data_IF_437876523517
#
_entry.id   IF_437876523517
#
_cell.length_a   1.000
_cell.length_b   1.000
_cell.length_c   1.000
_cell.angle_alpha   90.00
_cell.angle_beta   90.00
_cell.angle_gamma   90.00
#
_symmetry.space_group_name_H-M   'P 1'
#
loop_
_entity.id
_entity.type
_entity.pdbx_description
1 polymer ?
#
# COMPACT_ATOMS: atom_id res chain seq x y z
N UNK A 1 -3.21 -57.71 9.88
CA UNK A 1 -2.73 -56.97 10.68
C UNK A 1 -3.27 -55.59 9.82
N UNK A 2 -4.55 -54.85 9.80
CA UNK A 2 -5.21 -53.55 9.07
C UNK A 2 -3.69 -53.13 8.79
N UNK A 3 -3.47 -52.26 7.70
CA UNK A 3 -2.47 -51.13 7.12
C UNK A 3 -3.44 -50.10 8.11
N UNK A 4 -2.12 -49.21 8.59
CA UNK A 4 -2.57 -47.50 9.48
C UNK A 4 -3.20 -47.09 8.26
N UNK A 5 -4.48 -46.19 8.10
CA UNK A 5 -5.32 -45.60 7.05
C UNK A 5 -4.21 -44.82 6.55
N UNK A 6 -3.94 -44.23 5.60
CA UNK A 6 -3.48 -43.24 4.85
C UNK A 6 -4.92 -42.56 4.99
N UNK A 7 -4.80 -41.52 5.88
CA UNK A 7 -6.32 -40.57 6.24
C UNK A 7 -5.65 -39.34 5.15
N UNK A 8 -5.95 -39.46 3.63
CA UNK A 8 -6.02 -38.66 2.95
C UNK A 8 -7.47 -37.75 3.29
N UNK A 9 -7.72 -37.15 3.39
CA UNK A 9 -8.58 -36.27 3.44
C UNK A 9 -9.30 -36.06 2.22
N UNK A 10 -10.42 -36.16 1.95
CA UNK A 10 -10.86 -35.84 0.31
C UNK A 10 -10.68 -34.78 -0.07
N UNK A 11 -9.84 -34.38 -0.83
CA UNK A 11 -9.53 -33.55 -1.46
C UNK A 11 -9.76 -33.86 -3.00
N UNK A 12 -9.81 -35.23 -3.42
CA UNK A 12 -10.44 -35.14 -4.32
C UNK A 12 -12.01 -34.71 -4.82
N UNK A 13 -12.44 -34.54 -4.37
CA UNK A 13 -13.77 -34.13 -4.05
C UNK A 13 -14.44 -32.70 -4.25
N UNK A 14 -13.25 -32.01 -3.89
CA UNK A 14 -12.99 -30.63 -3.56
C UNK A 14 -12.53 -30.14 -5.09
N UNK A 15 -11.55 -31.07 -6.01
CA UNK A 15 -10.71 -30.93 -7.06
C UNK A 15 -11.89 -31.35 -8.09
N UNK A 16 -12.89 -32.35 -7.88
CA UNK A 16 -13.94 -32.96 -9.04
C UNK A 16 -15.13 -31.29 -9.11
N UNK A 17 -15.37 -31.05 -8.02
CA UNK A 17 -16.44 -30.32 -8.02
C UNK A 17 -15.40 -28.75 -8.68
N UNK A 18 -14.63 -28.62 -8.31
CA UNK A 18 -14.18 -27.42 -9.15
C UNK A 18 -14.15 -27.92 -10.90
N UNK A 19 -13.84 -28.96 -11.16
CA UNK A 19 -13.45 -29.12 -13.30
C UNK A 19 -14.88 -29.25 -13.16
N UNK A 20 -16.34 -29.75 -12.49
CA UNK A 20 -17.41 -30.04 -12.92
C UNK A 20 -17.96 -28.55 -13.25
N UNK A 21 -17.67 -27.75 -12.35
CA UNK A 21 -18.45 -26.08 -12.33
C UNK A 21 -17.66 -25.39 -13.77
N UNK A 22 -16.15 -26.10 -14.21
CA UNK A 22 -15.41 -25.28 -15.46
C UNK A 22 -15.46 -25.83 -16.28
N UNK A 23 -16.08 -27.28 -16.48
CA UNK A 23 -16.70 -28.09 -17.86
C UNK A 23 -18.13 -28.31 -18.12
N UNK A 24 -18.67 -27.47 -17.68
CA UNK A 24 -20.05 -27.79 -17.85
C UNK A 24 -20.52 -27.28 -19.31
N UNK A 25 -21.33 -28.19 -19.89
CA UNK A 25 -21.78 -27.68 -21.84
C UNK A 25 -22.34 -26.69 -22.04
N UNK A 26 -22.83 -26.04 -21.04
CA UNK A 26 -23.68 -24.48 -21.18
C UNK A 26 -23.06 -23.42 -20.47
N UNK A 27 -21.39 -23.54 -20.42
CA UNK A 27 -20.75 -22.74 -20.11
C UNK A 27 -20.50 -21.15 -20.80
N UNK A 28 -20.59 -20.14 -20.66
CA UNK A 28 -19.96 -19.19 -21.42
C UNK A 28 -18.44 -19.07 -20.92
N UNK A 29 -17.81 -19.33 -21.78
CA UNK A 29 -15.96 -19.06 -21.57
C UNK A 29 -15.38 -18.07 -21.10
N UNK A 30 -15.73 -17.81 -19.82
CA UNK A 30 -15.46 -16.44 -19.07
C UNK A 30 -15.41 -16.55 -17.90
N UNK A 31 -14.66 -16.93 -17.35
CA UNK A 31 -14.51 -16.79 -15.81
C UNK A 31 -15.01 -15.11 -15.29
N UNK A 32 -15.82 -15.38 -14.20
CA UNK A 32 -16.45 -14.19 -13.47
C UNK A 32 -15.55 -13.88 -11.95
N UNK A 33 -14.45 -13.38 -11.77
CA UNK A 33 -13.95 -13.44 -10.64
C UNK A 33 -14.83 -12.52 -9.85
N UNK A 34 -16.09 -12.70 -8.18
CA UNK A 34 -16.48 -11.64 -7.48
C UNK A 34 -15.62 -11.81 -6.20
N UNK A 35 -14.83 -12.00 -6.24
CA UNK A 35 -13.73 -12.33 -4.55
C UNK A 35 -12.52 -11.14 -4.56
N UNK A 36 -12.56 -10.14 -5.49
CA UNK A 36 -11.64 -9.17 -5.47
C UNK A 36 -11.82 -8.22 -5.76
N UNK A 37 -11.64 -7.14 -4.86
CA UNK A 37 -11.36 -6.16 -4.78
C UNK A 37 -10.60 -4.89 -5.42
N UNK A 38 -10.72 -3.97 -5.91
CA UNK A 38 -9.73 -2.75 -6.57
C UNK A 38 -9.21 -2.40 -5.83
N UNK A 39 -8.16 -1.65 -5.22
CA UNK A 39 -7.48 -0.60 -4.95
C UNK A 39 -6.74 0.40 -5.69
N UNK A 40 -7.48 1.65 -5.35
CA UNK A 40 -7.01 2.69 -6.61
C UNK A 40 -5.47 3.40 -5.99
N UNK A 41 -5.19 3.10 -4.77
CA UNK A 41 -4.19 3.39 -4.32
C UNK A 41 -3.27 2.03 -4.30
N UNK A 42 -3.34 0.73 -4.31
CA UNK A 42 -2.03 0.14 -4.45
C UNK A 42 -1.72 0.52 -6.30
N UNK A 43 -3.16 0.30 -7.33
CA UNK A 43 -2.56 1.02 -8.28
C UNK A 43 -2.13 1.99 -8.81
N UNK A 44 -1.96 2.90 -8.40
CA UNK A 44 -1.29 4.52 -8.42
C UNK A 44 0.30 4.26 -7.89
N UNK A 45 0.43 3.46 -6.95
CA UNK A 45 1.77 3.40 -5.88
C UNK A 45 2.30 2.12 -6.74
N UNK A 46 1.56 1.11 -7.52
CA UNK A 46 2.66 0.42 -8.60
C UNK A 46 2.75 1.04 -9.85
N UNK A 47 1.95 1.56 -10.36
CA UNK A 47 2.64 2.69 -11.48
C UNK A 47 3.59 3.62 -11.38
N UNK A 48 3.99 3.89 -10.17
CA UNK A 48 5.16 4.75 -9.76
C UNK A 48 6.22 4.24 -8.79
N UNK A 49 6.29 2.48 -8.62
CA UNK A 49 6.60 1.70 -8.02
C UNK A 49 8.37 1.94 -8.82
N UNK A 50 9.22 2.16 -7.93
CA UNK A 50 10.89 1.89 -8.08
C UNK A 50 11.18 0.75 -7.93
N UNK A 51 12.39 0.39 -8.90
CA UNK A 51 13.16 -1.17 -9.10
C UNK A 51 14.28 -1.18 -8.20
N UNK A 52 14.41 -2.26 -6.84
CA UNK A 52 15.33 -2.14 -6.01
C UNK A 52 16.35 -3.29 -7.14
N UNK A 53 17.72 -2.75 -7.30
CA UNK A 53 18.49 -3.85 -8.50
C UNK A 53 18.81 -5.12 -7.89
N UNK A 54 18.56 -5.97 -8.76
CA UNK A 54 18.36 -7.91 -8.14
C UNK A 54 19.70 -8.06 -7.34
N UNK A 55 19.55 -8.92 -6.33
CA UNK A 55 20.23 -9.52 -5.18
C UNK A 55 20.05 -8.42 -4.25
N UNK A 56 20.11 -7.23 -4.14
CA UNK A 56 20.06 -6.72 -2.97
C UNK A 56 18.80 -6.84 -2.04
N UNK A 57 18.83 -7.15 -0.99
CA UNK A 57 17.53 -7.31 -0.11
C UNK A 57 17.24 -6.10 0.74
N UNK A 58 17.87 -5.27 0.51
CA UNK A 58 17.49 -3.89 1.63
C UNK A 58 18.12 -2.67 0.53
N UNK A 59 17.32 -1.76 1.03
CA UNK A 59 16.79 -0.06 0.46
C UNK A 59 17.52 0.63 0.99
N UNK A 60 18.68 1.16 1.28
CA UNK A 60 19.55 2.17 1.46
C UNK A 60 19.27 4.13 0.92
N UNK A 61 19.04 4.35 1.98
CA UNK A 61 18.64 5.96 1.66
C UNK A 61 19.47 7.01 2.18
N UNK A 62 20.07 8.06 2.08
CA UNK A 62 20.99 8.77 3.05
C UNK A 62 19.48 9.96 3.01
N UNK A 63 19.19 10.21 4.63
CA UNK A 63 18.20 11.34 4.57
C UNK A 63 19.04 12.28 6.05
N UNK A 64 18.74 13.54 5.85
CA UNK A 64 19.34 14.75 6.23
C UNK A 64 18.44 15.09 7.27
N UNK A 65 18.30 15.12 8.69
CA UNK A 65 17.41 15.31 9.51
C UNK A 65 18.04 16.80 10.28
N UNK A 66 18.81 17.44 10.33
CA UNK A 66 18.83 18.27 10.97
C UNK A 66 20.29 19.36 9.79
N UNK A 67 20.38 20.75 9.78
CA UNK A 67 21.02 21.57 9.45
C UNK A 67 22.58 20.86 10.16
N UNK A 68 23.28 20.74 9.15
CA UNK A 68 24.87 20.35 9.59
C UNK A 68 25.65 21.29 10.38
N UNK A 69 25.43 22.81 9.70
CA UNK A 69 25.98 24.15 9.72
C UNK A 69 25.07 25.15 9.99
N UNK A 70 25.44 25.89 11.30
CA UNK A 70 24.88 27.13 12.01
C UNK A 70 25.44 28.09 11.08
N UNK A 71 24.65 29.11 10.58
CA UNK A 71 25.33 30.59 10.22
C UNK A 71 24.90 31.77 11.53
N UNK A 72 25.85 32.33 11.02
CA UNK A 72 25.31 33.58 12.24
C UNK A 72 24.95 35.21 11.49
N UNK A 73 24.32 36.30 11.98
CA UNK A 73 24.61 37.38 11.58
C UNK A 73 25.75 38.20 12.09
N UNK A 74 26.53 38.61 11.22
CA UNK A 74 27.43 39.52 11.98
C UNK A 74 27.21 41.11 11.58
N UNK A 75 27.70 42.19 12.59
CA UNK A 75 27.66 43.67 11.98
C UNK A 75 29.36 43.66 11.35
N UNK A 76 28.82 44.79 10.48
CA UNK A 76 30.63 45.40 9.74
C UNK A 76 31.60 45.62 11.17
N UNK A 77 32.95 44.66 10.26
CA UNK A 77 33.53 44.44 11.46
C UNK A 77 33.45 43.25 12.36
N UNK A 78 32.32 42.44 12.62
CA UNK A 78 32.38 41.91 13.82
C UNK A 78 33.06 40.33 12.75
N UNK A 79 33.86 39.76 13.79
CA UNK A 79 34.00 38.26 13.74
C UNK A 79 33.03 37.28 13.87
N UNK A 80 33.29 36.32 12.86
CA UNK A 80 32.29 34.71 13.20
C UNK A 80 32.69 33.75 13.50
N UNK A 81 32.20 33.15 14.71
CA UNK A 81 32.78 31.99 14.90
C UNK A 81 32.62 31.30 13.99
N UNK A 82 33.79 30.43 14.46
CA UNK A 82 33.61 28.67 13.38
C UNK A 82 32.92 27.55 13.80
N UNK A 83 31.93 27.52 12.76
CA UNK A 83 30.75 26.50 12.89
C UNK A 83 31.51 25.47 13.18
N UNK A 84 30.53 24.70 14.25
CA UNK A 84 31.08 23.25 14.87
C UNK A 84 30.14 22.57 13.50
N UNK A 85 30.45 21.60 12.87
CA UNK A 85 29.94 20.40 12.16
C UNK A 85 29.38 19.45 13.03
N UNK A 86 27.80 19.73 12.72
CA UNK A 86 26.89 18.20 13.61
C UNK A 86 26.61 17.11 12.33
N UNK A 87 26.73 16.03 12.60
CA UNK A 87 26.81 14.79 11.81
C UNK A 87 25.20 14.98 11.67
N UNK A 88 24.25 15.46 10.58
CA UNK A 88 23.17 15.49 9.69
C UNK A 88 22.84 14.50 9.45
N UNK A 89 23.29 13.92 8.80
CA UNK A 89 23.33 12.77 7.55
C UNK A 89 23.00 11.34 8.07
N UNK A 90 21.53 10.57 8.26
CA UNK A 90 21.40 9.30 8.70
C UNK A 90 21.40 8.61 7.78
N UNK A 91 21.19 7.06 7.48
CA UNK A 91 21.28 6.41 6.54
C UNK A 91 19.81 5.69 6.88
N UNK A 92 18.57 5.90 6.37
CA UNK A 92 17.36 4.98 6.40
C UNK A 92 17.51 3.48 5.77
N UNK A 93 17.12 2.59 6.29
CA UNK A 93 17.42 0.97 5.88
C UNK A 93 16.46 0.63 5.48
N UNK A 94 15.33 -0.04 5.04
CA UNK A 94 14.37 -0.91 4.47
C UNK A 94 14.58 -2.28 3.95
N UNK A 95 13.98 -3.45 4.35
CA UNK A 95 14.19 -4.58 4.23
C UNK A 95 12.87 -4.82 3.44
N UNK A 96 13.06 -5.62 2.16
CA UNK A 96 12.27 -6.03 1.28
C UNK A 96 11.75 -7.20 2.00
N UNK A 97 10.44 -7.18 1.81
CA UNK A 97 9.88 -8.25 2.19
C UNK A 97 8.86 -9.19 1.62
N UNK A 98 9.12 -10.43 1.36
CA UNK A 98 8.70 -11.37 0.08
C UNK A 98 7.76 -12.35 0.52
N UNK A 99 6.39 -11.92 -0.11
CA UNK A 99 4.97 -12.65 -0.44
C UNK A 99 5.06 -13.99 -1.32
N UNK A 100 4.74 -15.03 -0.90
CA UNK A 100 5.31 -16.52 -1.55
C UNK A 100 4.01 -16.89 -1.64
N UNK A 101 3.10 -17.24 -2.93
CA UNK A 101 2.15 -18.20 -3.24
C UNK A 101 2.85 -19.07 -4.05
N UNK A 102 2.37 -20.69 -3.01
CA UNK A 102 2.42 -21.84 -3.91
C UNK A 102 1.22 -21.76 -5.10
N UNK A 103 1.45 -22.65 -6.42
CA UNK A 103 0.98 -22.69 -6.94
C UNK A 103 0.48 -24.44 -7.68
N UNK A 104 -0.46 -24.96 -6.83
CA UNK A 104 0.02 -26.33 -7.06
C UNK A 104 -1.05 -26.92 -8.31
N UNK A 105 -0.39 -27.61 -9.03
CA UNK A 105 -0.61 -28.92 -10.38
C UNK A 105 -0.61 -30.31 -9.85
N UNK A 106 -1.82 -30.77 -9.39
CA UNK A 106 -2.02 -32.30 -9.25
C UNK A 106 -2.03 -33.02 -10.84
N UNK A 107 -1.71 -33.72 -10.65
CA UNK A 107 -1.19 -34.92 -11.99
C UNK A 107 -2.80 -35.03 -12.70
N UNK A 108 -3.54 -35.46 -11.74
CA UNK A 108 -5.07 -36.02 -12.95
C UNK A 108 -6.07 -35.06 -13.49
N UNK A 109 -5.42 -33.38 -13.00
CA UNK A 109 -5.74 -32.02 -13.93
C UNK A 109 -5.15 -32.11 -14.83
N UNK A 110 -3.88 -32.63 -15.37
CA UNK A 110 -3.12 -32.49 -16.25
C UNK A 110 -3.50 -33.64 -17.81
N UNK A 111 -3.97 -34.67 -17.08
CA UNK A 111 -4.55 -35.52 -17.82
C UNK A 111 -6.43 -35.63 -18.65
N UNK A 112 -7.00 -34.81 -17.18
CA UNK A 112 -8.36 -34.69 -17.89
C UNK A 112 -8.66 -33.55 -19.00
N UNK A 113 -7.82 -32.85 -18.57
CA UNK A 113 -7.90 -31.16 -19.62
C UNK A 113 -7.02 -31.16 -21.03
N UNK A 114 -8.10 -31.99 -21.93
CA UNK A 114 -7.44 -32.03 -23.51
C UNK A 114 -8.03 -31.36 -24.42
N UNK A 115 -9.17 -30.34 -23.90
CA UNK A 115 -9.89 -29.93 -25.17
C UNK A 115 -10.02 -28.43 -24.99
N UNK A 116 -8.92 -27.61 -25.99
CA UNK A 116 -9.34 -26.15 -26.35
C UNK A 116 -10.12 -25.24 -25.83
N UNK A 117 -11.44 -25.47 -25.90
CA UNK A 117 -12.74 -25.17 -25.71
C UNK A 117 -13.15 -24.41 -24.24
N UNK A 118 -12.34 -25.21 -23.37
CA UNK A 118 -12.28 -25.43 -21.83
C UNK A 118 -11.41 -24.06 -21.23
N UNK A 119 -12.38 -23.50 -20.66
CA UNK A 119 -11.28 -22.06 -19.40
C UNK A 119 -9.99 -23.74 -18.90
N UNK A 120 -8.82 -22.87 -19.01
CA UNK A 120 -7.85 -23.35 -18.43
C UNK A 120 -7.80 -23.18 -16.97
N UNK A 121 -8.03 -24.60 -16.40
CA UNK A 121 -7.75 -24.42 -14.55
C UNK A 121 -6.12 -23.82 -14.47
N UNK A 122 -5.50 -24.19 -15.24
CA UNK A 122 -4.00 -23.47 -14.77
C UNK A 122 -3.95 -21.80 -14.99
N UNK A 123 -4.76 -21.26 -15.74
CA UNK A 123 -4.46 -19.88 -16.33
C UNK A 123 -6.26 -19.53 -15.12
N UNK A 124 -6.55 -20.04 -14.91
CA UNK A 124 -7.57 -19.56 -13.64
C UNK A 124 -7.03 -19.33 -12.07
N UNK A 125 -6.53 -20.24 -11.98
CA UNK A 125 -5.27 -20.37 -10.98
C UNK A 125 -4.02 -19.38 -10.99
N UNK A 126 -3.22 -18.93 -12.15
CA UNK A 126 -3.09 -18.04 -12.31
C UNK A 126 -2.92 -16.65 -11.79
N UNK A 127 -4.55 -16.54 -12.63
CA UNK A 127 -5.02 -15.00 -11.69
C UNK A 127 -5.56 -14.96 -10.93
N UNK A 128 -5.99 -15.94 -10.38
CA UNK A 128 -6.52 -16.28 -9.13
C UNK A 128 -4.85 -15.80 -8.20
N UNK A 129 -4.09 -16.14 -8.18
CA UNK A 129 -2.44 -15.97 -7.17
C UNK A 129 -2.59 -14.78 -7.47
N UNK A 130 -2.64 -13.97 -8.47
CA UNK A 130 -1.96 -12.32 -9.08
C UNK A 130 -2.90 -11.31 -7.68
N UNK A 131 -4.46 -12.02 -8.21
CA UNK A 131 -5.37 -11.14 -7.63
C UNK A 131 -5.56 -11.06 -5.80
N UNK A 132 -4.82 -12.48 -5.46
CA UNK A 132 -4.70 -13.16 -4.36
C UNK A 132 -3.53 -11.98 -3.61
N UNK A 133 -2.53 -12.01 -4.02
CA UNK A 133 -0.96 -10.99 -4.23
C UNK A 133 -1.35 -9.61 -4.42
N UNK A 134 -2.25 -8.86 -5.31
CA UNK A 134 -3.02 -7.47 -5.37
C UNK A 134 -3.74 -7.39 -4.05
N UNK A 135 -4.51 -8.33 -3.58
CA UNK A 135 -5.40 -7.82 -2.75
C UNK A 135 -4.53 -7.46 -1.40
N UNK A 136 -3.59 -8.40 -0.53
CA UNK A 136 -2.74 -8.89 0.21
C UNK A 136 -2.27 -7.32 0.25
N UNK A 137 -1.00 -7.21 -0.60
CA UNK A 137 -0.38 -5.98 -1.12
C UNK A 137 -1.28 -4.98 -0.62
N UNK A 138 -2.50 -4.72 -1.12
CA UNK A 138 -3.63 -3.63 -0.80
C UNK A 138 -3.97 -3.57 0.64
N UNK A 139 -4.23 -4.73 1.56
CA UNK A 139 -4.95 -4.82 2.92
C UNK A 139 -3.31 -4.43 3.74
N UNK A 140 -1.63 -4.85 3.19
CA UNK A 140 -1.10 -4.54 4.43
C UNK A 140 -0.28 -2.88 4.09
N UNK A 141 -0.86 -2.20 2.86
CA UNK A 141 -0.44 -0.68 3.06
C UNK A 141 -0.64 0.25 3.56
N UNK A 142 -2.13 -0.44 5.05
CA UNK A 142 -2.53 0.61 5.62
C UNK A 142 -2.94 -0.40 7.32
N UNK A 143 -1.99 -1.20 7.53
CA UNK A 143 -1.76 -2.19 8.19
C UNK A 143 -0.84 -1.98 9.45
N UNK A 144 -0.71 -2.00 10.61
CA UNK A 144 0.69 -1.55 11.22
C UNK A 144 1.17 -3.08 11.37
N UNK A 145 2.67 -2.90 10.65
CA UNK A 145 3.23 -4.13 10.64
C UNK A 145 4.35 -4.19 11.42
N UNK A 146 4.81 -2.49 12.44
CA UNK A 146 5.79 -2.46 12.60
C UNK A 146 6.25 -3.74 13.92
N UNK A 147 5.13 -4.42 14.35
CA UNK A 147 5.59 -6.18 15.11
C UNK A 147 5.87 -7.25 14.37
N UNK A 148 5.82 -6.98 12.72
CA UNK A 148 6.08 -8.84 12.26
C UNK A 148 6.99 -7.86 11.15
N UNK A 149 8.12 -8.40 11.25
CA UNK A 149 9.44 -7.59 10.68
C UNK A 149 9.72 -8.41 9.49
N UNK A 150 8.66 -9.48 8.46
CA UNK A 150 8.86 -10.30 7.61
C UNK A 150 7.87 -9.68 7.07
N UNK A 151 6.78 -8.74 7.26
CA UNK A 151 5.86 -8.02 6.33
C UNK A 151 6.77 -6.47 5.86
N UNK A 152 5.95 -6.02 4.80
CA UNK A 152 6.83 -4.60 4.39
C UNK A 152 6.16 -3.74 5.28
N UNK A 153 7.14 -2.95 5.22
CA UNK A 153 6.30 -1.38 5.48
C UNK A 153 5.23 -0.80 4.83
N UNK A 154 4.53 0.08 6.18
CA UNK A 154 3.01 0.51 5.48
C UNK A 154 2.75 1.99 5.35
N UNK A 155 2.46 2.77 4.77
CA UNK A 155 2.00 4.10 5.16
C UNK A 155 1.17 4.52 6.78
N UNK A 156 0.75 3.32 7.43
CA UNK A 156 1.08 3.79 9.00
C UNK A 156 2.31 3.18 9.69
N UNK A 157 3.11 3.19 9.37
CA UNK A 157 4.67 2.58 9.67
C UNK A 157 5.47 4.25 9.20
N UNK A 158 5.22 4.47 8.58
CA UNK A 158 5.83 5.71 7.25
C UNK A 158 5.07 6.77 8.30
N UNK A 159 4.32 6.96 8.57
CA UNK A 159 3.26 8.08 8.92
C UNK A 159 3.49 8.23 10.42
N UNK A 160 3.48 7.58 10.98
CA UNK A 160 3.12 7.48 12.68
C UNK A 160 4.87 8.40 13.07
N UNK A 161 4.48 9.10 14.49
CA UNK A 161 5.04 10.13 15.13
C UNK A 161 5.88 9.77 16.45
N UNK A 162 6.24 8.70 16.32
CA UNK A 162 6.57 7.35 16.94
C UNK A 162 6.53 7.18 18.17
N UNK A 163 5.04 7.43 18.36
CA UNK A 163 3.96 6.75 19.40
C UNK A 163 3.84 5.68 19.20
N UNK A 164 3.09 4.72 18.48
CA UNK A 164 3.09 3.65 17.94
C UNK A 164 3.89 2.74 17.28
N UNK A 165 4.89 3.65 16.58
CA UNK A 165 6.03 3.08 15.60
C UNK A 165 7.03 3.75 15.65
N UNK A 166 8.33 3.32 16.70
CA UNK A 166 9.40 4.44 17.54
C UNK A 166 10.49 4.20 16.67
N UNK A 167 10.37 2.89 15.50
CA UNK A 167 11.55 2.82 14.52
C UNK A 167 11.52 2.61 13.50
N UNK A 168 11.46 3.56 12.42
CA UNK A 168 11.04 3.36 10.73
C UNK A 168 12.34 3.49 10.39
N UNK A 169 12.45 2.98 9.13
CA UNK A 169 14.01 2.92 8.47
C UNK A 169 15.16 2.24 8.96
N UNK A 170 15.13 1.42 10.20
CA UNK A 170 15.89 1.87 11.49
C UNK A 170 16.31 2.87 12.22
N UNK A 171 15.70 4.09 11.86
CA UNK A 171 16.01 5.13 12.51
C UNK A 171 14.68 5.35 13.69
N UNK A 172 15.44 5.62 14.99
CA UNK A 172 14.76 6.09 16.61
C UNK A 172 14.12 7.32 16.40
N UNK A 173 12.97 7.33 15.96
CA UNK A 173 11.99 8.89 16.10
C UNK A 173 12.18 9.85 17.38
N UNK A 174 12.26 8.85 18.26
CA UNK A 174 12.04 9.66 19.24
C UNK A 174 13.77 10.03 20.23
N UNK A 175 14.43 9.72 19.42
CA UNK A 175 15.96 9.94 19.55
C UNK A 175 16.44 11.46 19.82
N UNK A 176 16.94 11.88 20.50
CA UNK A 176 17.45 13.47 20.47
C UNK A 176 17.89 14.02 18.98
N UNK A 177 17.69 14.83 18.52
CA UNK A 177 17.81 15.33 17.11
C UNK A 177 17.27 14.68 15.93
N UNK A 178 16.18 13.69 16.04
CA UNK A 178 15.61 12.32 14.88
C UNK A 178 14.35 13.13 14.90
N UNK A 179 13.55 14.01 15.29
CA UNK A 179 11.97 15.11 15.24
C UNK A 179 11.55 15.17 13.82
N UNK A 180 12.84 15.46 13.18
CA UNK A 180 12.75 15.34 11.34
C UNK A 180 12.03 14.01 10.68
N UNK A 181 12.57 12.68 11.21
CA UNK A 181 11.97 12.06 11.05
C UNK A 181 10.85 11.16 11.15
N UNK A 182 9.70 11.98 12.39
CA UNK A 182 8.87 11.56 12.34
C UNK A 182 7.62 12.03 11.59
N UNK A 183 6.73 11.49 11.70
CA UNK A 183 5.20 11.59 10.53
C UNK A 183 4.84 12.54 11.16
N UNK A 184 3.49 12.50 10.17
CA UNK A 184 2.13 13.47 11.20
C UNK A 184 0.80 12.15 11.70
N UNK A 185 0.70 12.19 12.72
CA UNK A 185 0.08 11.11 13.74
C UNK A 185 -1.12 12.29 13.70
N UNK A 186 -2.28 12.17 13.52
CA UNK A 186 -3.32 13.31 13.58
C UNK A 186 -4.49 13.10 14.43
N UNK A 187 -5.02 12.93 15.53
CA UNK A 187 -6.46 12.67 15.99
C UNK A 187 -7.64 13.59 15.05
N UNK A 188 -8.30 12.94 14.51
CA UNK A 188 -9.27 13.73 13.67
C UNK A 188 -10.50 14.52 14.74
N UNK A 189 -11.10 13.48 15.54
CA UNK A 189 -11.81 13.84 16.84
C UNK A 189 -11.60 14.88 17.22
N UNK A 190 -10.37 15.46 17.18
CA UNK A 190 -10.07 16.69 18.00
C UNK A 190 -10.34 18.09 17.16
N UNK A 191 -11.01 18.98 18.24
CA UNK A 191 -11.85 20.55 17.65
C UNK A 191 -11.64 21.15 17.42
N UNK A 192 -10.26 20.79 16.94
CA UNK A 192 -9.26 21.72 14.97
C UNK A 192 -10.26 21.32 14.17
N UNK A 193 -10.42 19.93 13.69
CA UNK A 193 -10.78 19.20 12.61
C UNK A 193 -12.11 18.75 12.69
N UNK A 194 -12.57 18.26 13.84
CA UNK A 194 -14.12 17.98 14.06
C UNK A 194 -14.68 19.27 14.57
N UNK A 195 -15.94 19.60 13.63
CA UNK A 195 -16.83 20.78 14.08
C UNK A 195 -18.00 19.81 14.71
N UNK A 196 -18.03 19.22 16.12
CA UNK A 196 -18.74 18.94 16.83
C UNK A 196 -19.36 17.79 16.28
N UNK A 197 -20.70 17.73 16.35
CA UNK A 197 -22.14 17.07 15.77
C UNK A 197 -21.52 16.48 14.39
N UNK A 198 -21.59 17.43 13.70
CA UNK A 198 -21.59 17.70 12.42
C UNK A 198 -19.91 16.59 11.96
N UNK A 199 -19.37 16.20 13.07
CA UNK A 199 -17.82 15.20 12.72
C UNK A 199 -16.67 15.98 11.78
N UNK A 200 -16.40 14.81 11.00
CA UNK A 200 -14.97 15.55 10.12
C UNK A 200 -15.82 16.25 8.85
N UNK A 201 -15.53 17.79 8.72
CA UNK A 201 -16.23 18.06 7.44
C UNK A 201 -15.03 18.74 6.24
N UNK A 202 -15.55 19.16 5.12
CA UNK A 202 -14.92 20.11 4.06
C UNK A 202 -13.00 20.71 4.87
N UNK A 203 -14.30 21.78 5.72
CA UNK A 203 -13.21 22.40 6.17
C UNK A 203 -12.62 22.22 7.02
N UNK A 204 -12.77 20.87 8.05
CA UNK A 204 -11.43 19.94 8.60
C UNK A 204 -10.75 19.32 7.81
N UNK A 205 -11.21 18.60 6.63
CA UNK A 205 -10.31 18.29 5.95
C UNK A 205 -9.29 19.74 4.88
N UNK A 206 -9.47 20.60 4.78
CA UNK A 206 -9.13 22.04 4.16
C UNK A 206 -7.70 22.42 5.67
N UNK A 207 -8.60 22.40 6.74
CA UNK A 207 -7.67 22.63 7.80
C UNK A 207 -6.47 21.84 7.97
N UNK A 208 -7.08 20.39 7.90
CA UNK A 208 -5.93 19.30 8.28
C UNK A 208 -4.34 19.50 7.10
N UNK A 209 -4.60 19.42 6.14
CA UNK A 209 -3.93 19.79 4.61
C UNK A 209 -3.17 20.93 4.65
N UNK A 210 -3.45 21.81 5.09
CA UNK A 210 -3.00 23.34 5.43
C UNK A 210 -1.69 23.01 6.26
N UNK A 211 -2.32 22.28 7.38
CA UNK A 211 -1.12 22.21 8.50
C UNK A 211 -0.11 21.03 8.65
N UNK A 212 -0.96 20.25 7.64
CA UNK A 212 0.28 18.80 6.85
C UNK A 212 1.03 19.82 6.08
N UNK A 213 0.85 20.48 5.18
CA UNK A 213 1.50 21.29 4.40
C UNK A 213 2.60 22.38 4.84
N UNK A 214 2.01 23.12 5.84
CA UNK A 214 3.00 23.96 6.56
C UNK A 214 4.13 23.28 7.60
N UNK A 215 3.69 22.19 8.02
CA UNK A 215 4.42 21.12 9.11
C UNK A 215 5.78 20.57 7.95
N UNK A 216 5.25 19.93 6.80
CA UNK A 216 5.96 19.65 5.63
C UNK A 216 7.11 20.18 5.24
N UNK A 217 6.82 22.01 5.58
CA UNK A 217 7.70 22.80 4.99
C UNK A 217 7.38 23.86 3.49
N UNK A 218 5.97 23.43 3.08
CA UNK A 218 5.12 23.85 2.04
C UNK A 218 4.99 22.57 0.90
N UNK A 219 5.52 21.29 1.35
CA UNK A 219 5.02 20.31 0.55
C UNK A 219 3.43 19.77 0.15
N UNK A 220 2.53 19.85 0.22
CA UNK A 220 1.37 19.19 0.20
C UNK A 220 1.47 17.53 -0.31
N UNK A 221 0.62 16.91 0.56
CA UNK A 221 0.02 15.79 -0.27
C UNK A 221 -0.23 15.63 -1.67
N UNK A 222 0.37 14.26 -2.12
CA UNK A 222 0.02 14.40 -3.75
C UNK A 222 -1.58 14.12 -3.57
N UNK A 223 -2.10 13.23 -2.98
CA UNK A 223 -3.31 12.70 -3.19
C UNK A 223 -3.50 11.85 -1.48
N UNK A 224 -5.05 12.12 -1.10
CA UNK A 224 -5.42 11.28 0.04
C UNK A 224 -6.46 10.13 -0.22
N UNK A 225 -6.13 9.08 0.54
CA UNK A 225 -7.36 8.12 0.70
C UNK A 225 -7.71 7.69 2.28
N UNK A 226 -8.92 7.54 2.34
CA UNK A 226 -9.65 6.94 2.74
C UNK A 226 -10.87 5.89 2.91
N UNK A 227 -11.69 5.32 3.47
CA UNK A 227 -12.93 4.44 3.30
C UNK A 227 -13.82 4.75 2.52
N UNK A 228 -14.66 3.91 1.78
CA UNK A 228 -15.61 4.43 1.03
C UNK A 228 -16.78 4.75 2.02
N UNK A 229 -17.27 4.47 2.95
CA UNK A 229 -18.06 4.89 3.54
C UNK A 229 -17.88 6.42 4.64
N UNK A 230 -16.20 6.66 4.59
CA UNK A 230 -15.67 7.74 5.50
C UNK A 230 -15.33 8.90 4.32
N UNK A 231 -15.38 8.14 2.87
CA UNK A 231 -15.56 9.56 1.74
C UNK A 231 -17.03 9.62 1.62
N UNK A 232 -18.08 8.65 1.65
CA UNK A 232 -19.53 8.99 1.37
C UNK A 232 -19.98 10.20 2.26
N UNK A 233 -19.65 10.16 3.30
CA UNK A 233 -19.56 10.88 4.76
C UNK A 233 -19.50 12.42 4.64
N UNK A 234 -17.87 12.43 4.27
CA UNK A 234 -17.16 13.99 3.68
C UNK A 234 -18.14 14.35 2.51
N UNK A 235 -18.49 13.64 0.94
CA UNK A 235 -18.62 13.81 -0.40
C UNK A 235 -19.99 14.59 0.10
N UNK A 236 -20.65 13.85 0.89
CA UNK A 236 -22.24 14.64 1.48
C UNK A 236 -22.48 16.01 2.01
N UNK A 237 -21.05 16.30 2.64
CA UNK A 237 -21.04 18.11 3.38
C UNK A 237 -20.26 18.64 2.56
N UNK A 238 -20.45 18.47 0.94
CA UNK A 238 -19.83 19.22 -0.16
C UNK A 238 -21.32 19.52 -0.75
N UNK A 239 -22.14 18.39 -1.25
CA UNK A 239 -23.54 18.42 -2.00
C UNK A 239 -24.26 19.68 -1.75
N UNK A 240 -24.20 20.63 -0.54
CA UNK A 240 -24.94 21.90 -0.41
C UNK A 240 -24.16 22.98 -1.03
N UNK A 241 -23.32 22.55 -0.88
CA UNK A 241 -22.00 23.81 -1.56
C UNK A 241 -21.46 24.26 -2.52
N UNK A 242 -20.81 23.01 -3.73
CA UNK A 242 -20.58 23.30 -4.69
C UNK A 242 -20.71 22.14 -5.66
N UNK A 243 -20.33 22.51 -7.07
CA UNK A 243 -20.41 21.70 -8.15
C UNK A 243 -18.77 21.00 -8.25
N UNK A 244 -19.30 19.57 -8.71
CA UNK A 244 -18.08 18.66 -8.67
C UNK A 244 -17.01 19.21 -9.62
N UNK A 245 -16.06 19.78 -9.26
CA UNK A 245 -14.76 20.53 -10.30
C UNK A 245 -14.07 19.04 -11.19
N UNK A 246 -13.67 19.40 -11.86
CA UNK A 246 -13.12 18.29 -13.13
C UNK A 246 -11.70 18.36 -12.64
N UNK A 247 -11.02 17.07 -12.45
CA UNK A 247 -10.22 16.40 -11.87
C UNK A 247 -8.76 17.64 -12.75
N UNK A 248 -8.02 18.64 -12.33
CA UNK A 248 -7.11 19.82 -13.06
C UNK A 248 -6.22 18.17 -13.72
N UNK A 249 -5.84 18.25 -14.69
CA UNK A 249 -5.04 16.94 -15.34
C UNK A 249 -3.58 16.97 -14.66
N UNK A 250 -3.29 15.55 -13.70
CA UNK A 250 -2.42 15.68 -13.45
C UNK A 250 -0.89 15.14 -14.70
N UNK A 251 -0.17 16.25 -15.00
CA UNK A 251 0.52 15.93 -16.04
C UNK A 251 1.36 14.50 -15.41
N UNK A 252 1.61 13.49 -16.38
CA UNK A 252 2.75 12.32 -16.55
C UNK A 252 1.79 11.10 -16.60
N UNK A 253 0.66 10.64 -16.36
CA UNK A 253 0.10 9.39 -16.04
C UNK A 253 -1.49 9.00 -16.28
N UNK A 254 -1.40 9.27 -18.07
CA UNK A 254 -2.24 9.41 -18.93
C UNK A 254 -3.04 8.23 -18.12
N UNK A 255 -2.71 6.63 -18.27
CA UNK A 255 -3.08 5.38 -17.91
C UNK A 255 -3.87 5.73 -16.78
N UNK A 256 -3.80 6.43 -15.49
CA UNK A 256 -4.59 6.43 -13.96
C UNK A 256 -5.52 7.38 -14.46
N UNK A 257 -5.25 7.98 -15.44
CA UNK A 257 -6.10 9.44 -16.04
C UNK A 257 -7.76 9.05 -16.06
N UNK A 258 -7.56 7.46 -16.83
CA UNK A 258 -8.81 6.96 -17.25
C UNK A 258 -9.60 6.16 -16.24
N UNK A 259 -8.41 5.03 -15.60
CA UNK A 259 -9.02 4.58 -14.65
C UNK A 259 -9.47 5.37 -13.36
N UNK A 260 -9.07 6.76 -12.82
CA UNK A 260 -9.62 7.31 -12.17
C UNK A 260 -10.87 8.10 -12.64
N UNK A 261 -11.15 8.41 -13.75
CA UNK A 261 -12.21 8.79 -14.20
C UNK A 261 -13.44 7.98 -14.47
N UNK A 262 -13.35 6.77 -14.61
CA UNK A 262 -14.13 5.56 -15.30
C UNK A 262 -14.72 5.09 -13.89
N UNK A 263 -13.94 5.06 -12.80
CA UNK A 263 -14.38 4.11 -11.82
C UNK A 263 -14.73 4.64 -10.70
N UNK A 264 -14.17 5.95 -10.22
CA UNK A 264 -14.11 6.40 -8.71
C UNK A 264 -14.77 7.90 -9.00
N UNK A 265 -15.82 8.66 -8.14
CA UNK A 265 -16.03 9.62 -7.88
C UNK A 265 -14.54 10.40 -7.17
N UNK A 266 -14.41 11.77 -8.30
CA UNK A 266 -13.43 12.56 -7.57
C UNK A 266 -13.79 13.53 -6.73
N UNK A 267 -13.50 13.54 -5.66
CA UNK A 267 -13.57 14.87 -4.28
C UNK A 267 -11.76 15.52 -4.57
N UNK A 268 -11.93 17.07 -4.83
CA UNK A 268 -10.63 17.46 -4.85
C UNK A 268 -10.73 18.13 -3.35
N UNK A 269 -9.78 18.54 -2.66
CA UNK A 269 -10.06 19.46 -1.93
C UNK A 269 -9.25 20.25 -1.34
N UNK A 270 -9.04 21.63 -1.85
CA UNK A 270 -7.67 22.38 -1.72
C UNK A 270 -6.22 21.84 -2.53
N UNK A 271 -7.24 21.58 -3.89
CA UNK A 271 -6.00 21.04 -4.88
C UNK A 271 -5.36 19.20 -4.44
N UNK A 272 -5.94 18.59 -3.90
CA UNK A 272 -5.93 17.31 -3.39
C UNK A 272 -7.07 16.66 -3.71
N UNK A 273 -6.57 15.73 -4.62
CA UNK A 273 -7.70 14.83 -4.60
C UNK A 273 -7.20 13.62 -3.79
N UNK A 274 -8.63 13.17 -3.44
CA UNK A 274 -9.49 12.27 -2.59
C UNK A 274 -9.66 11.00 -2.84
N UNK A 275 -9.12 9.77 -2.56
CA UNK A 275 -9.59 8.43 -3.36
C UNK A 275 -10.30 7.56 -2.45
N UNK A 276 -11.58 7.07 -2.36
CA UNK A 276 -12.10 5.74 -1.83
C UNK A 276 -11.47 4.84 -1.90
N UNK A 277 -11.03 4.05 -1.09
CA UNK A 277 -10.14 2.37 -1.60
C UNK A 277 -10.73 1.99 -0.12
N UNK A 278 -11.27 0.34 -0.29
CA UNK A 278 -12.00 -0.38 0.09
C UNK A 278 -11.10 -1.01 1.65
N UNK A 279 -9.91 -1.04 1.29
CA UNK A 279 -8.66 -1.69 2.13
C UNK A 279 -8.32 -0.52 3.48
N UNK A 280 -8.43 0.40 2.61
CA UNK A 280 -8.30 1.80 4.37
C UNK A 280 -9.37 1.50 5.53
N UNK A 281 -8.48 1.09 6.62
CA UNK A 281 -9.68 1.18 7.71
C UNK A 281 -10.94 2.22 7.72
N UNK A 282 -11.78 1.89 7.82
CA UNK A 282 -12.78 2.94 8.63
C UNK A 282 -12.32 3.78 9.76
N UNK A 283 -12.47 5.18 9.65
CA UNK A 283 -11.88 6.26 10.89
C UNK A 283 -11.01 6.62 10.34
N UNK A 284 -9.98 5.64 9.26
CA UNK A 284 -8.32 6.43 9.21
C UNK A 284 -8.55 6.90 7.79
N UNK A 285 -7.40 8.08 7.83
CA UNK A 285 -7.11 8.90 6.22
C UNK A 285 -5.60 8.83 6.23
N UNK A 286 -5.14 8.90 5.27
CA UNK A 286 -3.83 8.56 4.68
C UNK A 286 -3.91 9.94 3.72
N UNK A 287 -2.67 10.63 3.91
CA UNK A 287 -2.51 11.36 2.97
C UNK A 287 -1.07 11.31 2.33
N UNK A 288 -0.71 10.76 1.15
CA UNK A 288 0.90 10.40 0.83
C UNK A 288 1.05 11.52 -0.13
N UNK A 289 2.57 11.68 -0.05
CA UNK A 289 3.36 12.46 -1.21
C UNK A 289 4.33 11.55 -1.72
N UNK A 290 3.66 11.30 -2.99
CA UNK A 290 4.99 10.51 -4.03
C UNK A 290 5.95 10.81 -3.98
N UNK A 291 6.33 12.21 -4.21
CA UNK A 291 7.91 13.10 -4.65
C UNK A 291 9.09 12.25 -3.46
N UNK A 292 7.98 11.77 -2.21
CA UNK A 292 8.68 11.01 -0.90
C UNK A 292 8.40 10.17 -0.70
N UNK A 293 7.40 9.38 -0.83
CA UNK A 293 7.16 8.02 -0.66
C UNK A 293 6.74 7.23 -1.45
N UNK A 294 7.23 6.05 -1.58
CA UNK A 294 7.65 5.10 -3.33
C UNK A 294 7.34 3.89 -2.73
N UNK A 295 6.93 2.95 -3.37
CA UNK A 295 6.49 1.44 -3.44
C UNK A 295 7.87 0.72 -4.27
N UNK A 296 9.01 -0.26 -3.64
CA UNK A 296 10.02 -0.44 -3.97
C UNK A 296 9.72 -2.29 -4.44
N UNK A 297 10.14 -2.27 -5.28
CA UNK A 297 10.04 -3.79 -5.97
C UNK A 297 10.97 -4.25 -6.28
N UNK A 298 11.58 -5.53 -6.14
CA UNK A 298 12.75 -6.59 -6.12
C UNK A 298 12.69 -6.51 -7.85
N UNK A 299 13.61 -6.47 -8.47
CA UNK A 299 14.12 -6.95 -9.30
C UNK A 299 13.50 -8.33 -10.41
N UNK A 300 14.48 -9.10 -9.81
CA UNK A 300 14.03 -10.44 -9.53
C UNK A 300 13.06 -11.12 -9.02
N UNK A 301 12.42 -10.15 -7.80
CA UNK A 301 10.82 -10.85 -7.39
C UNK A 301 9.91 -10.23 -7.84
N UNK A 302 9.86 -9.14 -8.85
CA UNK A 302 8.84 -8.39 -9.10
C UNK A 302 7.29 -9.17 -9.63
N UNK A 303 6.38 -9.87 -9.11
CA UNK A 303 5.42 -11.00 -9.40
C UNK A 303 5.82 -12.05 -10.01
N UNK A 304 7.31 -12.69 -10.24
CA UNK A 304 7.68 -13.62 -10.69
C UNK A 304 7.14 -15.07 -10.46
N UNK A 305 6.87 -15.87 -12.01
CA UNK A 305 6.65 -17.25 -11.61
C UNK A 305 7.92 -17.79 -11.91
N UNK A 306 8.30 -19.12 -10.73
CA UNK A 306 9.58 -19.27 -10.82
C UNK A 306 9.35 -20.94 -11.68
N UNK A 307 8.47 -20.89 -12.88
CA UNK A 307 8.39 -22.33 -13.51
C UNK A 307 7.47 -23.57 -12.50
N UNK A 308 7.46 -24.53 -13.21
CA UNK A 308 6.77 -25.86 -12.50
C UNK A 308 7.69 -26.57 -12.04
N UNK A 309 7.77 -27.11 -10.73
CA UNK A 309 9.02 -28.21 -10.35
C UNK A 309 8.49 -29.44 -9.81
N UNK A 310 8.96 -30.73 -10.20
CA UNK A 310 8.15 -31.99 -9.50
C UNK A 310 8.35 -32.03 -8.30
N UNK A 311 6.96 -32.30 -7.61
CA UNK A 311 6.48 -33.15 -6.03
C UNK A 311 7.16 -34.48 -5.78
N UNK A 312 7.71 -35.12 -6.99
CA UNK A 312 7.75 -36.91 -6.90
C UNK A 312 9.54 -36.83 -5.76
N UNK A 313 10.09 -36.32 -5.96
CA UNK A 313 11.47 -36.10 -4.73
C UNK A 313 10.58 -35.65 -3.32
N UNK A 314 9.42 -35.84 -2.85
CA UNK A 314 9.21 -35.54 -1.72
C UNK A 314 7.92 -36.62 -1.85
N UNK A 315 7.63 -37.59 -2.18
CA UNK A 315 6.56 -38.55 -2.43
C UNK A 315 4.94 -37.81 -3.33
N UNK A 316 5.40 -36.88 -3.92
CA UNK A 316 3.51 -36.92 -3.93
C UNK A 316 3.92 -36.90 -5.89
N UNK A 317 2.49 -36.91 -6.15
CA UNK A 317 2.44 -37.03 -7.49
C UNK A 317 1.82 -35.64 -8.18
N UNK A 318 2.89 -34.92 -8.74
CA UNK A 318 1.92 -33.09 -9.18
C UNK A 318 3.46 -32.51 -9.40
N UNK A 319 3.04 -31.38 -9.91
CA UNK A 319 3.77 -30.22 -10.30
C UNK A 319 3.17 -29.08 -9.59
N UNK A 320 4.66 -28.30 -8.99
CA UNK A 320 4.16 -26.94 -7.94
C UNK A 320 5.03 -26.09 -8.83
N UNK A 321 4.49 -24.77 -9.01
CA UNK A 321 5.12 -23.28 -9.07
C UNK A 321 4.99 -22.47 -8.03
N UNK A 322 6.21 -21.79 -7.95
CA UNK A 322 5.74 -20.47 -6.61
C UNK A 322 5.50 -19.51 -7.69
N UNK A 323 4.70 -18.08 -7.35
CA UNK A 323 4.84 -17.10 -7.27
C UNK A 323 5.84 -16.33 -5.98
N UNK A 324 6.63 -15.44 -6.88
CA UNK A 324 7.13 -14.16 -5.24
C UNK A 324 6.86 -13.17 -5.87
N UNK A 325 6.86 -12.12 -4.57
CA UNK A 325 6.30 -10.74 -4.89
C UNK A 325 7.37 -10.52 -3.71
N UNK A 326 8.57 -9.53 -4.02
CA UNK A 326 9.43 -8.78 -2.98
C UNK A 326 9.13 -7.13 -3.03
N UNK A 327 8.80 -7.20 -2.02
CA UNK A 327 8.81 -5.27 -2.27
C UNK A 327 8.59 -5.00 -0.70
N UNK A 328 8.69 -3.57 -0.61
CA UNK A 328 8.72 -2.35 0.19
C UNK A 328 7.99 -1.62 0.09
N UNK A 329 7.73 -0.31 1.08
CA UNK A 329 6.76 0.83 1.23
C UNK A 329 7.49 1.74 1.99
N UNK A 330 8.77 2.49 0.97
CA UNK A 330 9.46 3.69 1.79
C UNK A 330 9.24 4.82 1.78
N UNK A 331 8.98 5.70 2.89
CA UNK A 331 8.84 7.09 2.64
C UNK A 331 10.25 8.26 3.40
N UNK A 332 10.66 8.54 2.57
CA UNK A 332 12.05 9.44 2.63
C UNK A 332 11.51 10.70 3.40
N UNK A 333 10.59 11.25 3.47
CA UNK A 333 10.10 11.91 4.09
C UNK A 333 9.28 12.39 5.07
N UNK A 334 9.09 11.78 6.05
CA UNK A 334 7.78 11.08 6.49
C UNK A 334 7.09 12.29 7.07
N UNK A 335 7.27 13.55 7.39
CA UNK A 335 6.89 14.46 7.68
C UNK A 335 5.96 15.08 6.10
N UNK A 336 6.07 14.35 5.16
CA UNK A 336 5.15 15.20 3.82
C UNK A 336 4.20 14.12 3.71
N UNK A 337 3.64 13.34 4.12
CA UNK A 337 2.46 12.74 4.45
C UNK A 337 1.85 12.27 6.19
N UNK A 338 0.58 12.23 6.15
CA UNK A 338 0.07 12.38 7.39
C UNK A 338 -0.79 10.44 7.60
N UNK A 339 -1.40 10.30 8.94
CA UNK A 339 -2.36 9.56 9.37
C UNK A 339 -3.06 10.15 10.03
N UNK A 340 -4.46 10.55 9.66
CA UNK A 340 -5.23 10.89 10.40
C UNK A 340 -6.05 9.88 11.08
N UNK A 341 -6.56 9.24 12.23
CA UNK A 341 -7.41 8.50 12.79
C UNK A 341 -8.45 9.25 13.58
N UNK A 342 -9.09 8.42 14.08
CA UNK A 342 -10.62 8.58 14.82
C UNK A 342 -11.44 9.53 14.30
N UNK A 343 -11.56 9.02 13.02
CA UNK A 343 -12.40 10.18 11.91
C UNK A 343 -14.02 9.76 12.54
N UNK A 344 -14.84 11.26 13.48
CA UNK A 344 -16.01 10.30 14.13
C UNK A 344 -16.78 11.05 12.93
N UNK A 345 -18.07 10.31 12.66
CA UNK A 345 -19.18 10.73 11.23
C UNK A 345 -19.51 9.50 10.78
N UNK A 346 -18.73 8.06 10.72
CA UNK A 346 -18.92 6.83 9.90
C UNK A 346 -19.89 6.56 10.86
N UNK A 347 -21.35 6.47 11.14
CA UNK A 347 -22.28 5.40 11.69
C UNK A 347 -23.61 4.59 9.83
N UNK A 348 -22.11 4.25 9.70
CA UNK A 348 -23.05 2.99 8.77
C UNK A 348 -21.82 1.45 9.35
#
# INVERSE_FOLDING_TARGET
MPLPGLGVAPQSGAIFSELASVTRRAFVPKLFVQLYFGSPCLFYMLGNAQRAAGGLNQVTVPLQGQSMVAGQWTGYGGGFNSPVITPGIQNGQWNLAYWVVPVPLPFGETIIQTTEREVSILKARMNDVYAVTRQNMAGLMFTNNSANPQQPDSFYNAFDDGTNVPTYGGINRNAQGNSAFKGQYINLNSGTYSQGAAGFTRAGMATLLAGVTDAAGGEAPTFVVMNPGDYATLNNTFISIEQIHQIPQMAGVASMETAVRTSFPNLVVSGVPIFADHFCPKGNVYGVNVKYTSMYMSEDAALDFSGFYSLVPLGQIGQQGVVVCGYDILSAKSVSGFHGYNLQGSAF
#
